data_IF_653079654623
#
_entry.id   IF_653079654623
#
_cell.length_a   1.000
_cell.length_b   1.000
_cell.length_c   1.000
_cell.angle_alpha   90.00
_cell.angle_beta   90.00
_cell.angle_gamma   90.00
#
_symmetry.space_group_name_H-M   'P 1'
#
loop_
_entity.id
_entity.type
_entity.pdbx_description
1 polymer ?
#
# COMPACT_ATOMS: atom_id res chain seq x y z
N UNK A 1 -9.11 10.71 7.87
CA UNK A 1 -10.30 10.05 8.69
C UNK A 1 -10.49 9.46 9.99
N UNK A 2 -10.99 10.43 10.88
CA UNK A 2 -10.78 9.88 12.41
C UNK A 2 -12.18 8.44 12.62
N UNK A 3 -11.73 7.31 12.89
CA UNK A 3 -12.93 5.79 12.35
C UNK A 3 -11.45 4.83 12.92
N UNK A 4 -11.99 4.16 13.80
CA UNK A 4 -11.52 2.87 13.91
C UNK A 4 -11.83 1.73 13.19
N UNK A 5 -11.30 1.06 12.28
CA UNK A 5 -11.08 -0.01 11.47
C UNK A 5 -11.61 -0.92 12.03
N UNK A 6 -12.10 -1.60 10.97
CA UNK A 6 -12.17 -3.39 11.43
C UNK A 6 -10.86 -3.75 10.74
N UNK A 7 -9.75 -5.26 11.37
CA UNK A 7 -9.20 -5.72 11.02
C UNK A 7 -9.57 -7.21 10.42
N UNK A 8 -10.95 -7.19 9.52
CA UNK A 8 -11.57 -8.67 9.04
C UNK A 8 -11.45 -8.23 7.32
N UNK A 9 -10.74 -9.13 6.77
CA UNK A 9 -11.00 -9.99 5.21
C UNK A 9 -12.76 -10.44 4.96
N UNK A 10 -13.65 -10.36 6.60
CA UNK A 10 -14.73 -11.09 6.61
C UNK A 10 -15.96 -10.50 7.44
N UNK A 11 -17.23 -10.30 6.83
CA UNK A 11 -17.51 -9.31 7.69
C UNK A 11 -18.66 -10.35 8.97
N UNK A 12 -18.77 -9.45 10.16
CA UNK A 12 -19.56 -9.55 11.19
C UNK A 12 -20.31 -8.45 11.91
N UNK A 13 -20.38 -8.93 13.61
CA UNK A 13 -21.08 -8.05 14.04
C UNK A 13 -20.28 -7.73 15.46
N UNK A 14 -20.46 -6.16 15.47
CA UNK A 14 -20.30 -4.97 16.01
C UNK A 14 -20.87 -5.84 17.88
N UNK A 15 -20.22 -5.80 18.71
CA UNK A 15 -20.72 -6.44 19.79
C UNK A 15 -20.23 -5.46 21.09
N UNK A 16 -20.80 -5.75 22.65
CA UNK A 16 -20.01 -5.45 23.42
C UNK A 16 -19.65 -6.68 23.96
N UNK A 17 -18.19 -6.69 24.27
CA UNK A 17 -17.13 -8.12 24.53
C UNK A 17 -18.31 -8.71 25.98
N UNK A 18 -18.45 -7.80 27.19
CA UNK A 18 -19.23 -8.11 28.69
C UNK A 18 -20.46 -8.77 28.12
N UNK A 19 -21.13 -8.64 26.81
CA UNK A 19 -22.78 -9.41 26.85
C UNK A 19 -22.36 -10.82 26.95
N UNK A 20 -21.01 -11.10 26.04
CA UNK A 20 -20.87 -12.59 25.61
C UNK A 20 -21.30 -13.33 24.59
N UNK A 21 -21.27 -14.93 24.97
CA UNK A 21 -22.30 -15.49 24.40
C UNK A 21 -23.62 -15.25 24.23
N UNK A 22 -24.95 -15.34 22.85
CA UNK A 22 -26.01 -15.25 23.46
C UNK A 22 -26.67 -15.34 22.10
N UNK A 23 -28.15 -15.04 22.25
CA UNK A 23 -28.71 -14.06 21.19
C UNK A 23 -29.32 -12.93 21.47
N UNK A 24 -28.94 -12.02 20.47
CA UNK A 24 -28.91 -10.58 20.58
C UNK A 24 -29.92 -9.87 18.87
N UNK A 25 -30.71 -8.93 18.77
CA UNK A 25 -31.35 -8.48 18.25
C UNK A 25 -30.45 -7.28 17.69
N UNK A 26 -30.45 -7.40 16.16
CA UNK A 26 -29.36 -6.40 15.35
C UNK A 26 -29.93 -5.58 15.26
N UNK A 27 -29.55 -4.25 15.67
CA UNK A 27 -30.39 -3.09 15.38
C UNK A 27 -30.00 -2.25 14.41
N UNK A 28 -28.63 -2.79 13.56
CA UNK A 28 -28.55 -1.76 12.15
C UNK A 28 -27.26 -2.38 11.55
N UNK A 29 -27.27 -1.51 10.45
CA UNK A 29 -25.94 -2.25 9.38
C UNK A 29 -24.79 -1.17 8.98
N UNK A 30 -23.65 -1.27 9.04
CA UNK A 30 -22.72 -0.83 8.76
C UNK A 30 -22.06 -0.75 8.19
N UNK A 31 -21.94 -0.34 6.38
CA UNK A 31 -21.32 -0.57 5.42
C UNK A 31 -19.75 0.34 5.22
N UNK A 32 -19.01 -0.59 4.74
CA UNK A 32 -17.54 0.26 3.90
C UNK A 32 -17.56 1.73 3.67
N UNK A 33 -17.43 2.56 4.23
CA UNK A 33 -17.74 3.89 3.54
C UNK A 33 -18.64 4.77 3.99
N UNK A 34 -19.37 4.17 4.68
CA UNK A 34 -20.74 4.63 5.67
C UNK A 34 -20.12 5.56 6.84
N UNK A 35 -21.23 6.77 7.26
CA UNK A 35 -20.50 7.17 8.36
C UNK A 35 -21.06 6.56 9.65
N UNK A 36 -20.23 6.28 10.74
CA UNK A 36 -20.73 5.10 12.11
C UNK A 36 -21.48 6.02 13.33
N UNK A 37 -21.65 7.15 12.96
CA UNK A 37 -22.19 8.40 13.94
C UNK A 37 -23.98 7.99 14.11
N UNK A 38 -24.41 7.03 13.14
CA UNK A 38 -26.11 7.20 12.62
C UNK A 38 -26.67 5.73 13.55
N UNK A 39 -25.37 5.14 14.37
CA UNK A 39 -25.61 3.74 14.69
C UNK A 39 -24.95 3.72 16.16
N UNK A 40 -25.47 3.51 16.93
CA UNK A 40 -24.49 3.26 18.50
C UNK A 40 -24.92 1.90 19.19
N UNK A 41 -24.30 0.64 18.92
CA UNK A 41 -24.23 -0.33 19.74
C UNK A 41 -24.26 -0.04 20.94
N UNK A 42 -25.50 -0.37 22.04
CA UNK A 42 -25.51 -0.58 23.22
C UNK A 42 -26.00 -1.86 23.82
N UNK A 43 -25.65 -2.44 24.91
CA UNK A 43 -25.69 -3.77 25.62
C UNK A 43 -26.30 -4.32 25.19
N UNK A 44 -26.46 -5.80 25.24
CA UNK A 44 -27.31 -6.64 24.98
C UNK A 44 -28.14 -6.78 23.39
N UNK A 45 -27.08 -5.56 22.21
CA UNK A 45 -27.55 -5.34 21.02
C UNK A 45 -26.61 -5.71 20.36
N UNK A 46 -26.81 -6.17 18.79
CA UNK A 46 -25.74 -5.94 18.29
C UNK A 46 -25.58 -5.50 16.74
N UNK A 47 -24.80 -4.94 15.68
CA UNK A 47 -24.78 -4.22 14.71
C UNK A 47 -23.89 -5.30 13.73
N UNK A 48 -24.68 -5.22 12.50
CA UNK A 48 -24.11 -5.76 11.23
C UNK A 48 -22.73 -4.83 10.25
N UNK A 49 -21.95 -5.63 10.80
CA UNK A 49 -20.92 -4.85 9.43
C UNK A 49 -19.91 -5.40 8.40
N UNK A 50 -19.58 -4.85 7.72
CA UNK A 50 -18.83 -5.36 6.90
C UNK A 50 -17.87 -5.06 6.88
N UNK A 51 -16.57 -5.72 5.82
CA UNK A 51 -15.00 -5.34 5.61
C UNK A 51 -14.98 -4.06 5.49
N UNK A 52 -13.68 -3.44 6.05
CA UNK A 52 -13.64 -1.81 5.80
C UNK A 52 -14.56 -1.23 6.43
N UNK A 53 -15.73 -1.76 7.39
CA UNK A 53 -16.48 -1.02 7.64
C UNK A 53 -15.81 0.48 9.46
N UNK A 54 -16.23 1.34 9.61
CA UNK A 54 -15.93 1.67 10.71
C UNK A 54 -16.78 1.42 11.84
N UNK A 55 -15.79 0.97 12.75
CA UNK A 55 -16.89 0.33 14.24
C UNK A 55 -17.85 1.26 14.94
N UNK A 56 -19.08 1.07 14.93
CA UNK A 56 -19.96 1.85 15.40
C UNK A 56 -19.66 2.59 16.98
N UNK A 57 -20.26 3.69 17.80
CA UNK A 57 -19.94 3.62 18.91
C UNK A 57 -20.55 2.88 19.96
N UNK A 58 -19.62 2.47 20.94
CA UNK A 58 -20.21 1.24 22.02
C UNK A 58 -20.01 0.28 22.02
N UNK A 59 -19.30 0.03 21.04
CA UNK A 59 -19.19 -1.48 20.52
C UNK A 59 -17.23 -1.37 21.06
N UNK A 60 -16.92 -2.38 21.70
CA UNK A 60 -15.67 -2.94 21.79
C UNK A 60 -14.84 -4.19 21.47
N UNK A 61 -15.75 -4.73 20.78
CA UNK A 61 -14.81 -6.14 20.29
C UNK A 61 -15.93 -6.20 18.63
N UNK A 62 -15.47 -7.42 17.68
CA UNK A 62 -15.69 -7.56 16.56
C UNK A 62 -16.42 -9.25 16.96
N UNK A 63 -17.35 -9.99 16.32
CA UNK A 63 -17.44 -11.13 16.18
C UNK A 63 -18.01 -11.63 14.32
N UNK A 64 -16.69 -12.61 14.10
CA UNK A 64 -16.93 -12.57 12.69
C UNK A 64 -18.28 -13.66 12.68
N UNK A 65 -18.60 -13.50 10.99
CA UNK A 65 -20.29 -14.22 10.74
C UNK A 65 -19.95 -15.98 11.05
N UNK A 66 -19.01 -16.29 10.52
CA UNK A 66 -18.48 -17.72 11.20
C UNK A 66 -18.85 -18.35 12.44
N UNK A 67 -19.07 -16.98 13.46
CA UNK A 67 -19.04 -17.56 15.11
C UNK A 67 -20.25 -17.65 15.35
N UNK A 68 -21.20 -16.92 14.44
CA UNK A 68 -22.44 -16.60 14.72
C UNK A 68 -23.26 -17.70 13.53
N UNK A 69 -25.00 -17.81 14.37
CA UNK A 69 -25.87 -18.75 13.74
C UNK A 69 -26.92 -17.53 13.57
N UNK A 70 -27.24 -17.43 12.34
CA UNK A 70 -28.45 -16.73 11.90
C UNK A 70 -29.53 -17.21 12.69
N UNK A 71 -30.40 -16.36 13.27
CA UNK A 71 -31.66 -16.49 14.27
C UNK A 71 -32.62 -15.85 13.56
N UNK A 72 -33.87 -16.75 12.65
CA UNK A 72 -35.03 -16.72 12.98
C UNK A 72 -35.51 -15.64 13.73
N UNK A 73 -35.78 -14.62 14.12
CA UNK A 73 -36.77 -13.45 15.28
C UNK A 73 -37.36 -14.81 16.20
N UNK A 74 -36.49 -14.47 17.82
CA UNK A 74 -37.01 -14.80 18.94
C UNK A 74 -38.48 -13.94 19.13
N UNK A 75 -39.94 -14.31 18.52
CA UNK A 75 -40.86 -13.50 19.19
C UNK A 75 -41.13 -12.35 17.54
N UNK A 76 -41.18 -11.24 18.04
CA UNK A 76 -41.62 -9.94 17.00
C UNK A 76 -41.21 -9.50 15.68
N UNK A 77 -40.79 -10.30 15.12
CA UNK A 77 -39.96 -10.04 13.90
C UNK A 77 -39.07 -9.00 13.84
N UNK A 78 -38.04 -9.72 14.83
CA UNK A 78 -37.13 -8.72 14.94
C UNK A 78 -35.47 -9.65 14.22
N UNK A 79 -34.85 -8.96 13.44
CA UNK A 79 -34.19 -10.21 12.92
C UNK A 79 -32.64 -10.38 14.21
N UNK A 80 -33.11 -11.27 14.65
CA UNK A 80 -31.88 -11.92 15.56
C UNK A 80 -30.22 -13.03 15.21
N UNK A 81 -29.52 -12.51 15.77
CA UNK A 81 -27.84 -13.40 15.31
C UNK A 81 -27.91 -14.19 17.00
N UNK A 82 -27.48 -15.62 17.04
CA UNK A 82 -26.94 -16.20 18.06
C UNK A 82 -24.93 -15.57 17.80
N UNK A 83 -24.40 -15.59 18.96
CA UNK A 83 -23.11 -15.23 18.90
C UNK A 83 -22.68 -16.59 19.93
N UNK A 84 -21.91 -17.26 19.44
CA UNK A 84 -21.84 -18.65 19.54
C UNK A 84 -20.49 -18.85 20.18
N UNK A 85 -19.45 -17.71 20.15
CA UNK A 85 -18.47 -17.80 20.96
C UNK A 85 -18.47 -16.25 20.76
N UNK A 86 -17.86 -16.13 22.52
CA UNK A 86 -17.62 -15.00 23.19
C UNK A 86 -16.57 -14.06 22.54
N UNK A 87 -15.98 -12.87 22.52
CA UNK A 87 -15.44 -11.96 21.45
C UNK A 87 -14.53 -11.29 22.79
N UNK A 88 -13.12 -11.22 22.76
CA UNK A 88 -12.17 -10.35 24.06
C UNK A 88 -12.53 -8.70 23.51
N UNK A 89 -12.29 -7.91 24.54
CA UNK A 89 -12.26 -6.44 24.26
C UNK A 89 -11.09 -6.28 23.29
N UNK A 90 -11.39 -5.87 22.40
CA UNK A 90 -10.37 -5.47 20.99
C UNK A 90 -10.42 -6.31 20.19
N UNK A 91 -11.01 -7.45 20.07
CA UNK A 91 -10.88 -8.37 19.34
C UNK A 91 -11.31 -7.84 17.83
N UNK A 92 -10.60 -7.94 16.95
CA UNK A 92 -11.06 -7.87 15.37
C UNK A 92 -11.06 -6.53 15.10
N UNK A 93 -10.70 -5.37 16.11
CA UNK A 93 -10.87 -3.83 16.08
C UNK A 93 -9.35 -3.43 15.97
N UNK A 94 -9.24 -2.04 14.92
CA UNK A 94 -8.16 -1.79 14.52
C UNK A 94 -8.06 -0.41 15.08
N UNK A 95 -7.00 0.27 16.28
CA UNK A 95 -7.04 1.31 16.28
C UNK A 95 -6.59 2.37 15.31
N UNK A 96 -7.18 3.42 15.51
CA UNK A 96 -6.53 4.46 14.38
C UNK A 96 -4.86 4.55 14.60
N UNK A 97 -4.51 4.65 13.59
CA UNK A 97 -2.98 4.80 13.57
C UNK A 97 -2.19 3.68 14.14
N UNK A 98 -2.34 2.74 14.26
CA UNK A 98 -1.75 0.85 14.34
C UNK A 98 -1.62 0.25 12.90
N UNK A 99 -1.51 1.12 12.21
CA UNK A 99 -0.71 0.92 11.17
C UNK A 99 1.11 1.86 10.62
N UNK A 100 0.36 2.91 10.82
CA UNK A 100 0.91 4.10 10.51
C UNK A 100 0.88 5.45 11.66
N UNK A 101 1.49 5.84 12.52
CA UNK A 101 0.71 6.82 13.35
C UNK A 101 1.14 7.97 12.54
N UNK A 102 0.57 8.98 13.09
CA UNK A 102 0.68 10.05 12.41
C UNK A 102 1.83 10.85 12.65
N UNK A 103 3.01 11.60 12.25
CA UNK A 103 4.37 11.66 12.60
C UNK A 103 5.14 10.77 12.41
N UNK A 104 4.65 9.63 11.75
CA UNK A 104 5.59 8.65 11.82
C UNK A 104 6.66 8.77 10.71
N UNK A 105 7.57 8.74 9.92
CA UNK A 105 8.63 8.35 9.16
C UNK A 105 8.26 7.38 8.60
N UNK A 106 7.80 7.55 7.35
CA UNK A 106 7.59 6.12 6.38
C UNK A 106 8.56 6.18 5.42
N UNK A 107 9.73 6.77 5.31
CA UNK A 107 10.56 6.84 4.53
C UNK A 107 11.66 7.84 4.63
N UNK A 108 13.23 7.46 4.31
CA UNK A 108 14.02 7.99 4.77
C UNK A 108 14.50 8.77 3.44
N UNK A 109 15.08 10.10 3.45
CA UNK A 109 15.89 10.26 2.10
C UNK A 109 17.14 9.64 2.01
N UNK A 110 17.82 9.27 0.71
CA UNK A 110 18.49 8.03 0.15
C UNK A 110 17.91 6.13 0.04
N UNK A 111 16.55 6.71 0.61
CA UNK A 111 15.73 5.62 0.20
C UNK A 111 15.70 5.26 -1.12
N UNK A 112 15.89 4.03 -2.05
CA UNK A 112 15.13 3.75 -3.05
C UNK A 112 13.47 3.71 -3.22
N UNK A 113 12.91 4.14 -4.36
CA UNK A 113 11.79 3.83 -4.09
C UNK A 113 11.00 3.17 -5.33
N UNK A 114 11.05 1.67 -4.79
CA UNK A 114 10.87 0.49 -5.58
C UNK A 114 8.99 0.20 -5.63
N UNK A 115 8.57 -0.52 -5.74
CA UNK A 115 6.62 -1.04 -5.67
C UNK A 115 6.26 -0.58 -4.35
N UNK A 116 6.60 -1.26 -3.31
CA UNK A 116 6.07 -1.37 -2.07
C UNK A 116 6.18 0.40 -1.64
N UNK A 117 7.17 1.10 -1.64
CA UNK A 117 7.75 2.47 -1.32
C UNK A 117 6.37 3.27 -1.68
N UNK A 118 5.92 2.92 -3.54
CA UNK A 118 5.26 3.63 -4.13
C UNK A 118 3.66 3.15 -3.61
N UNK A 119 3.50 1.87 -3.17
CA UNK A 119 2.08 1.62 -2.82
C UNK A 119 2.06 2.33 -1.00
N UNK A 120 3.51 2.77 -0.48
CA UNK A 120 3.24 3.29 0.73
C UNK A 120 2.78 4.39 0.70
N UNK A 121 3.30 5.25 -0.30
CA UNK A 121 3.01 6.57 -0.26
C UNK A 121 1.64 6.92 -0.57
N UNK A 122 1.30 5.92 -1.51
CA UNK A 122 -0.19 5.87 -2.63
C UNK A 122 -1.23 5.91 -0.91
N UNK A 123 -0.67 5.39 -0.06
CA UNK A 123 -1.11 4.61 1.30
C UNK A 123 -1.77 5.45 2.25
N UNK A 124 -0.67 6.99 1.65
CA UNK A 124 -0.89 8.11 2.27
C UNK A 124 -1.13 9.30 1.91
N UNK A 125 -1.86 8.85 0.80
CA UNK A 125 -2.45 10.21 -0.08
C UNK A 125 -1.10 11.13 -0.55
N UNK A 126 -0.13 10.27 -1.07
CA UNK A 126 1.20 11.20 -0.82
C UNK A 126 0.95 10.82 -2.57
N UNK A 127 1.07 12.06 -3.62
CA UNK A 127 0.71 11.78 -4.72
C UNK A 127 2.59 12.45 -5.59
N UNK A 128 2.90 13.36 -5.00
CA UNK A 128 3.95 13.69 -5.14
C UNK A 128 5.49 14.10 -4.13
N UNK A 129 6.53 13.53 -4.42
CA UNK A 129 7.68 13.57 -3.59
C UNK A 129 8.75 13.71 -4.61
N UNK A 130 9.85 14.12 -3.38
CA UNK A 130 11.08 15.02 -4.06
C UNK A 130 11.88 13.85 -4.12
N UNK A 131 12.61 13.86 -5.29
CA UNK A 131 13.72 12.84 -5.63
C UNK A 131 14.74 13.53 -5.77
N UNK A 132 15.73 12.91 -6.13
CA UNK A 132 17.25 12.96 -6.92
C UNK A 132 17.13 12.63 -8.08
N UNK A 133 17.65 13.65 -9.16
CA UNK A 133 17.90 13.92 -10.27
C UNK A 133 18.56 12.70 -10.75
N UNK A 134 17.93 11.51 -11.81
CA UNK A 134 18.91 10.85 -12.47
C UNK A 134 19.97 11.29 -12.97
N UNK A 135 21.45 11.52 -12.87
CA UNK A 135 22.63 11.82 -13.39
C UNK A 135 22.44 11.19 -14.97
N UNK A 136 23.01 12.86 -16.00
CA UNK A 136 23.37 12.40 -17.21
C UNK A 136 24.76 11.87 -17.52
N UNK A 137 24.82 10.84 -17.79
CA UNK A 137 25.88 10.28 -18.32
C UNK A 137 26.55 10.48 -19.34
N UNK A 138 27.24 11.21 -19.98
CA UNK A 138 27.61 11.34 -21.37
C UNK A 138 28.98 10.42 -21.13
N UNK A 139 29.64 9.67 -22.62
CA UNK A 139 30.42 8.81 -22.50
C UNK A 139 30.86 8.41 -24.13
N UNK A 140 31.99 8.46 -24.10
CA UNK A 140 32.37 7.88 -25.65
C UNK A 140 33.37 7.04 -25.71
N UNK A 141 33.93 6.88 -26.97
CA UNK A 141 34.38 5.72 -27.19
C UNK A 141 35.82 6.46 -28.54
N UNK A 142 37.06 5.95 -27.46
CA UNK A 142 38.30 6.48 -28.71
C UNK A 142 39.18 5.51 -29.38
N UNK A 143 39.40 5.45 -30.30
CA UNK A 143 40.51 4.45 -31.23
C UNK A 143 40.39 4.14 -32.44
N UNK A 144 40.93 4.56 -33.59
CA UNK A 144 41.17 4.55 -34.92
C UNK A 144 40.80 3.62 -35.72
N UNK A 145 40.21 2.38 -34.37
CA UNK A 145 39.68 1.49 -34.79
C UNK A 145 38.00 0.79 -35.15
N UNK A 146 37.39 2.34 -34.31
CA UNK A 146 36.27 2.54 -34.07
C UNK A 146 35.30 2.80 -35.25
N UNK A 147 34.08 1.47 -35.64
CA UNK A 147 33.37 2.12 -37.03
C UNK A 147 32.27 2.49 -36.64
N UNK A 148 31.26 3.22 -37.06
CA UNK A 148 30.04 3.60 -36.97
C UNK A 148 29.45 1.93 -37.12
N UNK A 149 28.24 1.48 -36.83
CA UNK A 149 27.05 0.25 -37.47
C UNK A 149 26.02 0.60 -38.09
N UNK A 150 25.65 2.24 -37.89
CA UNK A 150 24.08 2.93 -38.39
C UNK A 150 24.83 3.10 -39.68
N UNK A 151 25.84 2.77 -40.63
CA UNK A 151 26.09 2.91 -42.04
C UNK A 151 26.77 1.57 -42.98
N UNK A 152 25.57 0.81 -43.00
CA UNK A 152 25.54 0.06 -43.83
C UNK A 152 26.83 -0.96 -44.16
N UNK A 153 26.59 -2.09 -43.44
CA UNK A 153 27.50 -3.79 -43.85
C UNK A 153 28.97 -3.29 -44.35
N UNK A 154 29.93 -2.54 -43.60
CA UNK A 154 31.14 -2.43 -44.10
C UNK A 154 32.07 -3.99 -43.95
N UNK A 155 32.70 -4.49 -44.56
CA UNK A 155 33.26 -5.40 -44.16
C UNK A 155 34.36 -5.44 -43.73
N UNK A 156 34.46 -5.57 -42.46
CA UNK A 156 35.24 -5.55 -41.66
C UNK A 156 36.55 -6.13 -41.94
N UNK A 157 37.94 -5.46 -41.68
CA UNK A 157 39.17 -5.77 -41.87
C UNK A 157 39.45 -5.99 -40.55
N UNK A 158 40.50 -7.57 -40.39
CA UNK A 158 41.51 -7.63 -39.22
C UNK A 158 41.83 -6.18 -38.66
N UNK A 159 41.62 -6.81 -37.50
CA UNK A 159 41.70 -5.22 -36.04
C UNK A 159 40.86 -4.38 -35.92
N UNK A 160 39.64 -4.03 -36.59
CA UNK A 160 38.41 -3.43 -36.33
C UNK A 160 37.41 -4.38 -35.81
N UNK A 161 36.72 -3.04 -34.63
CA UNK A 161 35.52 -3.51 -33.81
C UNK A 161 34.73 -2.48 -34.38
N UNK A 162 33.39 -3.50 -34.41
CA UNK A 162 31.75 -2.41 -34.42
C UNK A 162 31.14 -2.02 -33.55
N UNK A 163 30.54 -1.05 -33.19
CA UNK A 163 29.87 -0.68 -32.21
C UNK A 163 28.57 -0.17 -32.41
N UNK A 164 27.45 -0.98 -32.35
CA UNK A 164 25.64 -0.52 -32.28
C UNK A 164 25.78 0.80 -31.45
N UNK A 165 25.49 1.73 -31.88
CA UNK A 165 24.86 2.89 -31.24
C UNK A 165 23.51 3.26 -31.39
N UNK A 166 23.03 2.86 -29.83
CA UNK A 166 21.33 2.62 -29.80
C UNK A 166 20.52 3.68 -30.21
N UNK A 167 19.61 3.35 -30.79
CA UNK A 167 18.55 4.43 -31.23
C UNK A 167 17.82 5.33 -30.15
N UNK A 168 18.28 6.67 -30.62
CA UNK A 168 17.61 7.80 -29.75
C UNK A 168 15.81 7.56 -29.71
N UNK A 169 15.34 6.38 -30.49
CA UNK A 169 14.09 6.57 -30.25
C UNK A 169 13.28 5.81 -29.09
N UNK A 170 14.13 5.40 -28.22
CA UNK A 170 13.38 4.73 -26.76
C UNK A 170 13.74 6.15 -25.87
N UNK A 171 12.78 6.30 -25.06
CA UNK A 171 12.16 7.74 -24.28
C UNK A 171 13.66 7.59 -23.27
N UNK A 172 14.09 8.81 -22.76
CA UNK A 172 15.07 9.01 -21.39
C UNK A 172 14.78 8.26 -20.21
N UNK A 173 15.62 7.84 -19.42
CA UNK A 173 17.16 8.87 -19.77
C UNK A 173 18.31 7.98 -19.74
N UNK A 174 18.21 6.80 -20.73
CA UNK A 174 19.38 6.70 -21.23
C UNK A 174 20.28 6.90 -22.41
N UNK A 175 21.17 8.05 -22.14
CA UNK A 175 22.69 7.52 -23.26
C UNK A 175 23.09 7.10 -22.58
N UNK A 176 23.62 5.75 -23.09
CA UNK A 176 24.16 4.72 -23.11
C UNK A 176 25.87 4.70 -23.23
N UNK A 177 26.66 4.54 -23.05
CA UNK A 177 28.18 4.05 -23.32
C UNK A 177 28.93 2.94 -23.01
N UNK A 178 29.22 1.58 -23.50
CA UNK A 178 29.72 0.53 -23.30
C UNK A 178 31.16 1.37 -23.12
N UNK A 179 31.77 1.34 -21.61
CA UNK A 179 33.35 0.96 -21.16
C UNK A 179 33.51 -0.23 -21.97
N UNK A 180 35.05 -0.27 -22.47
CA UNK A 180 36.11 -1.76 -22.30
C UNK A 180 36.67 -1.58 -21.03
N UNK A 181 35.76 -1.27 -20.21
CA UNK A 181 36.41 -2.12 -18.67
C UNK A 181 35.49 -2.55 -17.82
N UNK A 182 35.64 -3.89 -17.44
CA UNK A 182 34.18 -4.40 -16.40
C UNK A 182 33.58 -3.85 -15.38
N UNK A 183 34.12 -2.52 -15.15
CA UNK A 183 33.32 -1.64 -13.79
C UNK A 183 32.55 -0.60 -14.33
N UNK A 184 32.52 -0.17 -15.79
CA UNK A 184 31.36 0.66 -15.70
C UNK A 184 29.97 -0.14 -15.77
N UNK A 185 29.94 -0.97 -16.24
CA UNK A 185 29.03 -2.14 -16.44
C UNK A 185 27.73 -2.12 -14.92
N UNK A 186 28.46 -1.62 -13.92
CA UNK A 186 28.31 -1.67 -12.37
C UNK A 186 27.61 -0.30 -12.47
N UNK A 187 27.94 0.78 -12.95
CA UNK A 187 27.51 2.01 -12.66
C UNK A 187 26.11 2.14 -13.22
N UNK A 188 25.81 1.73 -14.73
CA UNK A 188 24.33 2.04 -15.78
C UNK A 188 23.47 1.19 -14.50
N UNK A 189 23.32 0.42 -13.51
CA UNK A 189 22.59 -0.19 -13.50
C UNK A 189 21.89 0.04 -11.74
N UNK A 190 22.87 0.97 -11.25
CA UNK A 190 22.51 1.41 -10.16
C UNK A 190 21.75 2.94 -9.66
N UNK A 191 20.88 3.72 -11.27
CA UNK A 191 20.27 4.62 -11.01
C UNK A 191 18.78 4.02 -11.03
N UNK A 192 18.73 3.88 -9.39
CA UNK A 192 17.39 3.85 -9.18
C UNK A 192 17.00 5.40 -8.88
N UNK A 193 15.24 5.90 -9.00
CA UNK A 193 14.93 6.81 -7.83
C UNK A 193 15.15 6.63 -6.36
N UNK A 194 15.94 8.05 -5.83
CA UNK A 194 16.17 7.82 -4.50
C UNK A 194 15.55 9.42 -4.17
N UNK A 195 14.76 8.99 -2.65
CA UNK A 195 14.59 10.94 -1.80
C UNK A 195 15.51 11.49 -1.81
N UNK A 196 15.31 12.64 -2.32
CA UNK A 196 16.44 13.96 -2.36
C UNK A 196 16.32 14.12 -0.46
N UNK A 197 17.60 14.91 0.28
CA UNK A 197 18.08 15.02 1.02
C UNK A 197 17.04 16.14 2.12
N UNK A 198 16.34 17.05 1.29
CA UNK A 198 15.28 17.61 2.49
C UNK A 198 13.78 17.45 2.66
N UNK A 199 13.70 15.63 2.26
CA UNK A 199 12.26 15.25 2.40
C UNK A 199 12.40 14.17 3.50
N UNK A 200 12.10 14.25 4.87
CA UNK A 200 11.60 13.31 5.38
C UNK A 200 9.96 13.36 5.35
N UNK A 201 9.73 12.16 4.68
CA UNK A 201 8.21 12.08 4.42
C UNK A 201 7.25 11.89 5.64
N UNK A 202 6.19 12.73 6.50
CA UNK A 202 6.00 12.28 7.58
C UNK A 202 4.30 12.43 7.07
N UNK A 203 3.38 11.30 7.67
CA UNK A 203 2.09 11.43 7.58
C UNK A 203 1.56 12.56 8.21
N UNK A 204 1.01 13.02 7.67
CA UNK A 204 0.50 14.45 8.35
C UNK A 204 -1.52 13.94 7.97
N UNK A 205 -1.78 14.06 9.02
CA UNK A 205 -3.29 13.98 9.06
C UNK A 205 -4.04 15.55 8.01
N UNK A 206 -4.99 15.30 7.77
CA UNK A 206 -5.97 15.42 6.96
C UNK A 206 -7.45 15.99 8.23
#
# INVERSE_FOLDING_TARGET
MPGTRIRLSTDGYAVVAADGPGVYPVIGEVRAGADPSNVKVIPGHVVYITTGGPVPEGADAVVQVENTLPVSSVGNGEHCVQIVVGAQKGQDIRPVGCDIMEGEVILKAGERIGYGEVGLLASVDRTRVKVYEQPVVAVLSTGDEIVDAAGGAAKLGPGYVMFHGFNPSLSPPFHALACASPHALWLALMFSLFISNSAVLLVHSR
#
